data_IF_490729995570
#
_entry.id   IF_490729995570
#
_cell.length_a   1.000
_cell.length_b   1.000
_cell.length_c   1.000
_cell.angle_alpha   90.00
_cell.angle_beta   90.00
_cell.angle_gamma   90.00
#
_symmetry.space_group_name_H-M   'P 1'
#
loop_
_entity.id
_entity.type
_entity.pdbx_description
1 polymer ?
#
# COMPACT_ATOMS: atom_id res chain seq x y z
N UNK A 1 -22.76 89.77 14.61
CA UNK A 1 -23.16 90.22 16.10
C UNK A 1 -23.92 88.90 16.84
N UNK A 2 -24.16 88.80 18.03
CA UNK A 2 -25.08 88.14 18.93
C UNK A 2 -25.14 86.51 18.37
N UNK A 3 -24.62 85.70 19.37
CA UNK A 3 -25.10 84.67 20.61
C UNK A 3 -26.16 84.04 19.87
N UNK A 4 -25.81 82.84 20.55
CA UNK A 4 -25.35 81.88 21.81
C UNK A 4 -26.58 80.81 22.45
N UNK A 5 -25.74 79.71 22.29
CA UNK A 5 -25.96 78.29 22.82
C UNK A 5 -27.48 78.21 23.45
N UNK A 6 -27.98 77.11 23.62
CA UNK A 6 -28.50 76.08 24.52
C UNK A 6 -28.76 74.62 23.99
N UNK A 7 -28.16 73.32 24.67
CA UNK A 7 -28.61 73.34 25.98
C UNK A 7 -29.89 71.85 25.07
N UNK A 8 -29.77 70.49 25.15
CA UNK A 8 -29.36 69.52 26.21
C UNK A 8 -29.38 68.04 25.70
N UNK A 9 -28.84 67.05 25.91
CA UNK A 9 -29.47 65.85 25.57
C UNK A 9 -28.58 64.36 26.08
N UNK A 10 -28.57 64.57 27.12
CA UNK A 10 -27.43 62.63 27.36
C UNK A 10 -28.37 61.12 26.88
N UNK A 11 -27.49 60.64 26.74
CA UNK A 11 -27.75 59.35 25.87
C UNK A 11 -27.36 58.27 26.90
N UNK A 12 -27.42 57.54 27.42
CA UNK A 12 -27.32 56.84 28.51
C UNK A 12 -27.00 55.15 27.30
N UNK A 13 -25.79 54.86 26.80
CA UNK A 13 -25.60 53.70 26.12
C UNK A 13 -25.61 52.26 27.32
N UNK A 14 -27.04 51.90 27.30
CA UNK A 14 -27.11 50.42 27.67
C UNK A 14 -25.96 49.26 26.82
N UNK A 15 -24.61 49.02 27.80
CA UNK A 15 -23.76 47.67 26.51
C UNK A 15 -24.74 46.84 27.54
N UNK A 16 -25.03 45.82 26.38
CA UNK A 16 -25.59 44.42 26.96
C UNK A 16 -24.30 43.72 26.26
N UNK A 17 -23.95 43.19 27.22
CA UNK A 17 -22.58 42.11 27.36
C UNK A 17 -23.27 40.90 26.65
N UNK A 18 -23.24 40.74 25.52
CA UNK A 18 -23.45 38.85 25.41
C UNK A 18 -22.80 38.08 25.17
N UNK A 19 -22.81 37.22 26.56
CA UNK A 19 -22.24 36.27 26.46
C UNK A 19 -22.09 34.95 25.74
N UNK A 20 -21.37 35.24 24.64
CA UNK A 20 -21.34 34.24 23.57
C UNK A 20 -20.77 33.05 23.91
N UNK A 21 -21.71 32.06 24.34
CA UNK A 21 -21.47 30.53 24.87
C UNK A 21 -20.92 29.86 23.27
N UNK A 22 -19.19 29.67 23.47
CA UNK A 22 -18.05 28.72 22.85
C UNK A 22 -19.39 27.42 23.28
N UNK A 23 -19.78 26.55 22.49
CA UNK A 23 -19.98 25.31 22.49
C UNK A 23 -18.47 24.84 21.88
N UNK A 24 -18.04 24.01 22.88
CA UNK A 24 -16.95 23.21 22.60
C UNK A 24 -17.63 22.12 21.91
N UNK A 25 -16.93 22.17 20.32
CA UNK A 25 -17.75 21.16 18.94
C UNK A 25 -16.40 19.79 20.22
N UNK A 26 -16.75 18.96 20.58
CA UNK A 26 -16.74 17.58 20.69
C UNK A 26 -16.11 17.05 19.39
N UNK A 27 -15.12 16.39 19.45
CA UNK A 27 -15.05 15.91 18.10
C UNK A 27 -15.85 14.62 17.72
N UNK A 28 -16.73 14.28 16.73
CA UNK A 28 -17.66 13.33 16.45
C UNK A 28 -16.87 11.92 15.98
N UNK A 29 -17.37 11.62 16.87
CA UNK A 29 -16.83 9.87 16.51
C UNK A 29 -17.51 9.31 15.07
N UNK A 30 -16.14 8.61 14.88
CA UNK A 30 -16.16 8.41 13.47
C UNK A 30 -17.59 7.85 12.66
N UNK A 31 -18.65 8.14 12.10
CA UNK A 31 -19.62 7.09 12.16
C UNK A 31 -19.67 6.10 11.53
N UNK A 32 -20.19 4.83 12.45
CA UNK A 32 -20.44 3.68 11.42
C UNK A 32 -21.35 3.59 10.12
N UNK A 33 -20.34 3.19 9.20
CA UNK A 33 -20.87 3.02 7.97
C UNK A 33 -20.63 1.82 7.96
N UNK A 34 -21.83 1.63 6.28
CA UNK A 34 -22.18 -0.56 6.00
C UNK A 34 -21.27 -0.75 5.10
N UNK A 35 -20.62 -1.48 5.52
CA UNK A 35 -19.48 -2.29 4.71
C UNK A 35 -19.63 -2.95 2.97
N UNK A 36 -21.05 -2.99 3.06
CA UNK A 36 -21.26 -3.45 1.84
C UNK A 36 -21.27 -2.93 0.71
N UNK A 37 -21.28 -1.43 1.14
CA UNK A 37 -21.19 -0.09 0.19
C UNK A 37 -19.93 -0.24 -0.47
N UNK A 38 -19.61 0.14 -2.01
CA UNK A 38 -17.81 -0.05 -2.23
C UNK A 38 -17.51 1.38 -1.70
N UNK A 39 -15.78 1.06 -1.58
CA UNK A 39 -14.90 1.76 -0.73
C UNK A 39 -13.80 2.10 -1.97
N UNK A 40 -13.62 3.55 -2.41
CA UNK A 40 -12.32 3.79 -3.31
C UNK A 40 -11.04 2.96 -2.60
N UNK A 41 -10.73 2.60 -3.90
CA UNK A 41 -9.39 1.93 -3.45
C UNK A 41 -9.46 0.61 -2.69
N UNK A 42 -10.51 -0.08 -2.20
CA UNK A 42 -10.75 -1.68 -1.39
C UNK A 42 -11.43 -2.49 -2.79
N UNK A 43 -11.00 -3.54 -2.64
CA UNK A 43 -11.57 -4.14 -3.98
C UNK A 43 -12.76 -5.28 -3.21
N UNK A 44 -13.79 -5.24 -3.69
CA UNK A 44 -14.70 -6.15 -3.33
C UNK A 44 -14.64 -8.04 -3.73
N UNK A 45 -13.83 -9.28 -3.46
CA UNK A 45 -13.88 -10.34 -3.30
C UNK A 45 -14.94 -10.62 -3.42
N UNK A 46 -15.62 -11.70 -4.77
CA UNK A 46 -16.08 -12.38 -4.63
C UNK A 46 -15.81 -14.39 -5.42
N UNK A 47 -16.76 -15.05 -5.77
CA UNK A 47 -16.21 -16.04 -6.35
C UNK A 47 -15.64 -16.18 -7.62
N UNK A 48 -16.19 -15.42 -8.47
CA UNK A 48 -15.62 -15.54 -9.45
C UNK A 48 -14.28 -14.53 -9.89
N UNK A 49 -13.96 -13.89 -9.03
CA UNK A 49 -12.63 -12.49 -9.14
C UNK A 49 -11.49 -13.38 -7.78
N UNK A 50 -12.16 -13.80 -7.06
CA UNK A 50 -11.09 -14.11 -5.91
C UNK A 50 -9.33 -14.56 -6.15
N UNK A 51 -9.51 -15.98 -7.44
CA UNK A 51 -8.00 -15.99 -7.77
C UNK A 51 -7.71 -15.21 -8.77
N UNK A 52 -8.17 -14.17 -9.54
CA UNK A 52 -7.38 -13.36 -10.14
C UNK A 52 -6.81 -11.83 -9.06
N UNK A 53 -7.56 -11.81 -7.98
CA UNK A 53 -7.48 -11.10 -6.94
C UNK A 53 -6.23 -11.15 -6.08
N UNK A 54 -6.47 -12.64 -5.79
CA UNK A 54 -5.51 -13.46 -4.71
C UNK A 54 -4.76 -14.05 -5.41
N UNK A 55 -3.52 -13.20 -6.08
CA UNK A 55 -2.98 -14.42 -7.26
C UNK A 55 -1.39 -14.28 -6.45
N UNK A 56 -1.14 -13.86 -5.60
CA UNK A 56 0.15 -13.70 -4.59
C UNK A 56 1.29 -12.32 -5.06
N UNK A 57 0.56 -11.49 -6.10
CA UNK A 57 1.44 -10.40 -6.65
C UNK A 57 1.90 -9.28 -5.62
N UNK A 58 0.93 -9.02 -4.67
CA UNK A 58 0.89 -8.35 -3.69
C UNK A 58 0.59 -8.88 -2.02
N UNK A 59 1.42 -7.89 -1.55
CA UNK A 59 1.16 -7.93 0.35
C UNK A 59 -0.48 -7.38 0.10
N UNK A 60 -1.40 -8.10 0.87
CA UNK A 60 -3.08 -8.01 0.93
C UNK A 60 -3.03 -8.40 1.93
N UNK A 61 -4.07 -6.75 2.37
CA UNK A 61 -4.20 -7.00 3.97
C UNK A 61 -6.40 -7.11 3.23
N UNK A 62 -6.69 -8.79 3.93
CA UNK A 62 -8.50 -8.48 3.63
C UNK A 62 -8.89 -8.62 4.58
N UNK A 63 -10.33 -7.96 4.66
CA UNK A 63 -11.33 -7.85 5.72
C UNK A 63 -12.32 -8.66 5.37
N UNK A 64 -12.48 -9.54 5.88
CA UNK A 64 -13.87 -10.70 6.20
C UNK A 64 -15.16 -10.26 6.83
N UNK A 65 -16.01 -9.58 6.31
CA UNK A 65 -17.43 -9.22 7.34
C UNK A 65 -18.66 -9.72 6.81
N UNK A 66 -19.54 -9.53 7.71
CA UNK A 66 -20.97 -8.86 7.42
C UNK A 66 -21.54 -8.36 7.85
N UNK A 67 -22.92 -7.90 6.56
CA UNK A 67 -23.70 -6.53 6.89
C UNK A 67 -24.17 -5.79 8.36
N UNK A 68 -24.44 -7.11 8.91
CA UNK A 68 -25.34 -6.71 9.86
C UNK A 68 -24.34 -6.23 10.87
N UNK A 69 -22.83 -6.85 10.78
CA UNK A 69 -22.11 -7.01 12.13
C UNK A 69 -21.78 -5.23 12.44
N UNK A 70 -22.10 -4.86 13.64
CA UNK A 70 -22.12 -3.53 14.42
C UNK A 70 -20.17 -3.14 14.08
N UNK A 71 -19.41 -4.36 14.43
CA UNK A 71 -17.88 -3.96 14.47
C UNK A 71 -17.51 -3.72 13.16
N UNK A 72 -18.25 -4.29 11.96
CA UNK A 72 -17.31 -4.14 10.55
C UNK A 72 -17.99 -2.48 10.22
N UNK A 73 -19.20 -2.24 11.13
CA UNK A 73 -19.43 -1.08 10.32
C UNK A 73 -18.63 -0.14 10.83
N UNK A 74 -18.39 -0.21 12.01
CA UNK A 74 -16.94 0.78 12.69
C UNK A 74 -15.81 0.66 12.05
N UNK A 75 -15.57 -0.13 11.55
CA UNK A 75 -14.18 -0.92 10.85
C UNK A 75 -13.83 0.03 9.33
N UNK A 76 -15.25 0.04 8.77
CA UNK A 76 -15.45 0.45 7.42
C UNK A 76 -14.64 2.00 7.66
N UNK A 77 -14.59 3.19 8.72
CA UNK A 77 -14.19 4.32 8.36
C UNK A 77 -12.42 4.28 8.33
N UNK A 78 -12.29 3.73 8.78
CA UNK A 78 -10.93 3.14 9.18
C UNK A 78 -9.85 2.58 7.77
N UNK A 79 -11.17 1.72 7.39
CA UNK A 79 -10.85 0.67 6.51
C UNK A 79 -10.52 1.95 5.07
N UNK A 80 -11.20 2.60 5.16
CA UNK A 80 -11.56 3.40 3.75
C UNK A 80 -10.19 4.59 4.18
N UNK A 81 -9.77 4.85 5.27
CA UNK A 81 -8.27 6.09 5.46
C UNK A 81 -7.13 5.21 4.78
N UNK A 82 -7.37 3.72 5.38
CA UNK A 82 -6.13 3.08 4.75
C UNK A 82 -5.96 2.82 3.73
N UNK A 83 -7.16 2.43 2.76
CA UNK A 83 -7.29 2.50 1.32
C UNK A 83 -6.29 3.63 0.84
N UNK A 84 -6.94 4.68 1.16
CA UNK A 84 -6.82 6.36 0.74
C UNK A 84 -5.07 6.70 1.34
N UNK A 85 -4.50 5.85 2.33
CA UNK A 85 -3.30 6.03 2.77
C UNK A 85 -1.99 4.97 2.02
N UNK A 86 -3.18 4.08 1.51
CA UNK A 86 -2.18 3.35 0.74
C UNK A 86 -2.29 3.39 -0.96
N UNK A 87 -2.70 4.34 -1.00
CA UNK A 87 -2.57 4.91 -2.32
C UNK A 87 -2.06 5.91 -2.64
N UNK A 88 -1.90 6.98 -1.15
CA UNK A 88 -1.31 8.01 -1.46
C UNK A 88 0.50 8.18 -0.91
N UNK A 89 0.92 6.73 -0.25
CA UNK A 89 2.37 6.53 -0.39
C UNK A 89 2.71 5.46 -1.36
N UNK A 90 3.83 5.80 -1.68
CA UNK A 90 4.82 5.52 -3.00
C UNK A 90 5.03 3.85 -2.82
N UNK A 91 5.45 3.21 -1.50
CA UNK A 91 5.62 2.18 -1.40
C UNK A 91 5.49 0.99 -1.11
N UNK A 92 3.18 1.79 -0.66
CA UNK A 92 2.32 0.98 -0.72
C UNK A 92 1.50 0.85 -2.05
N UNK A 93 1.61 1.46 -2.66
CA UNK A 93 0.50 1.89 -3.92
C UNK A 93 0.76 0.71 -4.54
N UNK A 94 1.81 0.67 -5.18
CA UNK A 94 2.26 -0.49 -6.07
C UNK A 94 2.59 -1.79 -5.91
N UNK A 95 2.22 -2.07 -3.73
CA UNK A 95 2.94 -3.43 -3.61
C UNK A 95 2.14 -3.86 -2.43
N UNK A 96 0.82 -3.37 -2.16
CA UNK A 96 -0.21 -3.67 -1.14
C UNK A 96 -1.37 -3.46 -2.22
N UNK A 97 -2.50 -4.61 -1.70
CA UNK A 97 -3.49 -4.41 -2.10
C UNK A 97 -4.55 -4.09 -0.49
N UNK A 98 -5.67 -3.66 -0.81
CA UNK A 98 -6.27 -3.56 0.54
C UNK A 98 -8.04 -4.33 -0.50
N UNK A 99 -8.70 -5.66 0.07
CA UNK A 99 -9.76 -6.22 0.07
C UNK A 99 -10.81 -6.31 0.71
N UNK A 100 -11.92 -6.48 0.73
CA UNK A 100 -12.74 -7.21 1.68
C UNK A 100 -13.44 -8.09 0.87
N UNK A 101 -14.09 -9.30 1.96
CA UNK A 101 -15.16 -9.97 1.25
C UNK A 101 -16.31 -10.24 2.47
N UNK A 102 -17.91 -10.11 1.97
CA UNK A 102 -19.07 -10.42 2.50
C UNK A 102 -18.93 -11.74 2.70
N UNK A 103 -18.59 -12.80 3.53
CA UNK A 103 -18.91 -14.14 4.23
C UNK A 103 -19.92 -14.21 4.78
N UNK A 104 -21.10 -13.85 5.31
CA UNK A 104 -22.36 -13.46 5.32
C UNK A 104 -23.45 -14.39 3.76
N UNK A 105 -22.83 -13.60 2.90
CA UNK A 105 -23.32 -14.30 1.40
C UNK A 105 -22.37 -15.09 1.11
N UNK A 106 -21.37 -14.89 0.80
CA UNK A 106 -20.28 -16.02 0.22
C UNK A 106 -19.14 -16.54 1.34
N UNK A 107 -19.22 -17.47 1.92
CA UNK A 107 -19.16 -18.19 3.14
C UNK A 107 -17.59 -18.86 2.39
N UNK A 108 -17.73 -19.22 1.01
CA UNK A 108 -16.33 -20.18 0.94
C UNK A 108 -15.19 -18.96 0.44
N UNK A 109 -15.63 -17.89 0.65
CA UNK A 109 -14.27 -17.17 0.54
C UNK A 109 -13.85 -16.39 1.84
N UNK A 110 -14.05 -16.91 2.88
CA UNK A 110 -13.32 -16.90 4.61
C UNK A 110 -13.26 -18.51 4.80
N UNK A 111 -14.07 -19.43 4.68
CA UNK A 111 -13.59 -20.68 4.80
C UNK A 111 -11.78 -21.06 4.67
N UNK A 112 -11.28 -20.57 3.47
CA UNK A 112 -9.81 -21.15 3.50
C UNK A 112 -9.18 -20.16 4.39
N UNK A 113 -9.35 -19.38 4.89
CA UNK A 113 -8.68 -18.44 5.66
C UNK A 113 -8.97 -18.87 7.41
N UNK A 114 -9.94 -19.75 7.63
CA UNK A 114 -9.78 -20.23 8.81
C UNK A 114 -11.47 -19.18 9.37
N UNK A 115 -12.14 -18.35 8.55
CA UNK A 115 -12.82 -16.95 9.23
C UNK A 115 -14.14 -17.76 10.44
N UNK A 116 -14.17 -17.77 11.77
CA UNK A 116 -14.84 -18.16 12.55
C UNK A 116 -16.26 -16.95 13.20
N UNK A 117 -15.81 -15.43 12.46
CA UNK A 117 -16.37 -14.24 12.95
C UNK A 117 -15.70 -13.43 12.46
N UNK A 118 -16.57 -12.21 12.61
CA UNK A 118 -16.34 -10.87 11.48
C UNK A 118 -16.28 -9.42 12.97
N UNK A 119 -15.68 -8.68 12.47
CA UNK A 119 -14.80 -8.98 11.24
C UNK A 119 -13.92 -9.61 11.95
N UNK A 120 -12.94 -10.18 10.56
CA UNK A 120 -11.71 -10.78 10.70
C UNK A 120 -10.26 -10.26 9.84
N UNK A 121 -9.23 -10.11 10.34
CA UNK A 121 -8.58 -8.98 9.26
C UNK A 121 -7.32 -10.14 9.15
N UNK A 122 -6.95 -10.64 7.98
CA UNK A 122 -6.03 -11.68 7.47
C UNK A 122 -4.76 -10.37 6.15
N UNK A 123 -3.71 -11.10 6.48
CA UNK A 123 -2.50 -10.20 5.47
C UNK A 123 -1.92 -11.65 4.89
N UNK A 124 -1.99 -11.72 3.49
CA UNK A 124 -1.07 -12.09 2.50
C UNK A 124 0.24 -11.42 2.50
N UNK A 125 1.25 -12.64 2.48
CA UNK A 125 2.13 -12.44 2.05
C UNK A 125 2.61 -12.27 0.63
N UNK A 126 3.52 -11.37 0.35
CA UNK A 126 3.71 -11.95 -1.66
C UNK A 126 3.99 -12.90 -2.08
N UNK A 127 3.83 -13.82 -2.82
CA UNK A 127 3.42 -15.30 -3.19
C UNK A 127 2.67 -16.02 -2.72
N UNK A 128 1.25 -15.94 -2.04
CA UNK A 128 0.83 -16.35 -1.34
C UNK A 128 -0.74 -15.95 -2.13
N UNK A 129 -1.20 -16.87 -2.45
CA UNK A 129 -2.25 -16.83 -3.17
C UNK A 129 -3.85 -17.47 -2.45
N UNK A 130 -4.95 -17.60 -3.06
CA UNK A 130 -6.04 -17.80 -2.81
C UNK A 130 -5.71 -19.45 -1.58
N UNK A 131 -4.95 -20.23 -2.84
CA UNK A 131 -4.52 -21.55 -2.85
C UNK A 131 -4.12 -22.03 -1.54
N UNK A 132 -3.05 -21.20 -0.84
CA UNK A 132 -2.19 -21.14 -0.12
C UNK A 132 -2.66 -20.26 1.08
N UNK A 133 -4.30 -19.76 1.72
CA UNK A 133 -5.10 -19.29 2.07
C UNK A 133 -4.61 -19.64 3.63
N UNK A 134 -4.17 -21.04 4.24
CA UNK A 134 -3.94 -21.19 5.33
C UNK A 134 -2.35 -20.49 5.73
N UNK A 135 -1.73 -20.19 4.72
CA UNK A 135 -0.37 -19.37 5.47
C UNK A 135 -0.40 -17.76 5.63
N UNK A 136 -1.46 -17.52 4.91
CA UNK A 136 -1.81 -16.53 5.61
C UNK A 136 -2.17 -16.02 7.19
N UNK A 137 -1.47 -14.74 7.95
CA UNK A 137 -1.77 -14.53 9.22
C UNK A 137 -2.65 -13.21 9.77
N UNK A 138 -3.22 -13.79 10.65
CA UNK A 138 -3.82 -13.04 11.42
C UNK A 138 -3.49 -11.20 11.59
N UNK A 139 -4.42 -10.20 11.21
CA UNK A 139 -3.82 -8.78 12.01
C UNK A 139 -4.15 -9.11 13.48
N UNK A 140 -3.47 -8.80 14.26
CA UNK A 140 -3.90 -8.72 15.79
C UNK A 140 -3.29 -7.32 16.32
N UNK A 141 -3.01 -6.55 15.26
CA UNK A 141 -2.64 -4.92 15.98
C UNK A 141 -4.35 -4.17 15.82
N UNK A 142 -3.92 -2.89 16.32
CA UNK A 142 -5.18 -2.06 16.34
C UNK A 142 -5.71 -1.60 15.12
N UNK A 143 -6.93 -1.53 15.53
CA UNK A 143 -7.96 -1.61 14.09
C UNK A 143 -8.05 0.29 13.29
N UNK A 144 -7.23 1.07 13.63
CA UNK A 144 -6.60 2.16 12.96
C UNK A 144 -5.95 2.22 11.88
N UNK A 145 -6.83 2.87 11.14
CA UNK A 145 -5.52 3.35 9.52
C UNK A 145 -4.18 3.41 9.64
N UNK A 146 -3.85 4.05 10.78
CA UNK A 146 -2.55 3.88 10.63
C UNK A 146 -2.01 3.27 11.46
N UNK A 147 -1.96 2.08 12.60
CA UNK A 147 -1.64 1.28 12.55
C UNK A 147 -1.92 -0.11 11.61
N UNK A 148 -2.59 -0.53 10.90
CA UNK A 148 -2.98 -0.96 9.42
C UNK A 148 -1.72 -0.43 8.68
N UNK A 149 -1.95 0.34 8.34
CA UNK A 149 -0.44 1.31 7.35
C UNK A 149 0.62 0.89 8.32
N UNK A 150 0.85 1.15 8.71
CA UNK A 150 2.15 0.99 9.70
C UNK A 150 3.24 -0.80 9.25
N UNK A 151 1.85 -0.70 10.16
CA UNK A 151 2.10 -2.53 9.86
C UNK A 151 2.49 -2.90 8.35
N UNK A 152 1.31 -2.53 7.50
CA UNK A 152 1.58 -3.10 5.85
C UNK A 152 2.99 -2.42 5.28
N UNK A 153 3.44 -1.27 5.83
CA UNK A 153 4.51 -0.72 4.94
C UNK A 153 5.95 -1.17 5.50
N UNK A 154 5.59 -1.78 6.89
CA UNK A 154 6.32 -2.20 7.48
C UNK A 154 7.10 -3.78 6.82
N UNK A 155 6.28 -4.26 6.05
CA UNK A 155 6.42 -5.54 5.44
C UNK A 155 6.62 -5.78 4.11
N UNK A 156 6.23 -4.33 3.37
CA UNK A 156 6.98 -4.08 2.22
C UNK A 156 8.38 -3.41 2.03
N UNK A 157 8.45 -2.88 3.47
CA UNK A 157 10.30 -2.56 3.70
C UNK A 157 11.10 -3.87 4.05
N UNK A 158 10.49 -4.76 4.54
CA UNK A 158 11.27 -6.26 4.57
C UNK A 158 10.96 -6.86 3.64
N UNK A 159 10.12 -6.65 2.65
CA UNK A 159 10.08 -7.36 1.40
C UNK A 159 11.13 -7.04 0.65
N UNK A 160 12.41 -8.02 0.67
CA UNK A 160 13.76 -7.86 -0.51
C UNK A 160 13.22 -8.24 -1.39
N UNK A 161 12.01 -9.05 -2.30
CA UNK A 161 11.36 -9.25 -3.71
C UNK A 161 10.56 -8.90 -3.61
N UNK A 162 10.07 -7.04 -3.32
CA UNK A 162 9.19 -5.98 -3.76
C UNK A 162 10.27 -6.16 -5.37
N UNK A 163 9.42 -6.04 -6.44
CA UNK A 163 9.32 -5.68 -8.17
C UNK A 163 10.45 -6.73 -8.87
N UNK A 164 10.87 -8.21 -7.93
CA UNK A 164 11.19 -9.34 -8.36
C UNK A 164 9.91 -10.64 -9.33
N UNK A 165 11.00 -11.16 -10.02
CA UNK A 165 10.01 -12.34 -10.05
C UNK A 165 10.92 -13.35 -10.26
N UNK A 166 10.53 -14.98 -9.42
CA UNK A 166 11.00 -16.17 -9.53
C UNK A 166 11.92 -16.50 -10.89
N UNK A 167 11.32 -16.67 -11.77
CA UNK A 167 11.65 -16.85 -12.88
C UNK A 167 12.28 -15.41 -13.99
N UNK A 168 12.39 -14.84 -13.72
CA UNK A 168 13.54 -13.35 -13.77
C UNK A 168 14.35 -13.75 -12.80
N UNK A 169 14.86 -13.64 -11.98
CA UNK A 169 15.77 -13.85 -10.94
C UNK A 169 16.75 -14.84 -11.35
N UNK A 170 16.32 -16.10 -12.05
CA UNK A 170 16.98 -17.04 -12.73
C UNK A 170 17.84 -16.69 -13.67
N UNK A 171 16.98 -16.07 -14.80
CA UNK A 171 17.49 -15.60 -15.78
C UNK A 171 18.31 -14.22 -15.69
N UNK A 172 18.61 -13.62 -14.92
CA UNK A 172 19.10 -12.78 -14.19
C UNK A 172 20.63 -13.47 -13.99
N UNK A 173 20.90 -14.33 -13.03
CA UNK A 173 22.00 -14.95 -13.06
C UNK A 173 22.42 -15.56 -13.76
N UNK A 174 21.64 -16.29 -15.30
CA UNK A 174 22.27 -16.74 -16.01
C UNK A 174 23.25 -15.55 -17.04
N UNK A 175 22.01 -14.48 -17.10
CA UNK A 175 22.85 -13.37 -17.70
C UNK A 175 23.92 -12.79 -17.23
N UNK A 176 24.31 -12.68 -16.14
CA UNK A 176 25.60 -12.85 -15.20
C UNK A 176 26.50 -13.61 -15.58
N UNK A 177 26.17 -14.43 -15.72
CA UNK A 177 27.26 -15.87 -16.09
C UNK A 177 27.61 -16.04 -17.55
N UNK A 178 27.15 -15.56 -18.42
CA UNK A 178 27.49 -15.52 -19.90
C UNK A 178 28.27 -14.57 -20.58
N UNK A 179 29.11 -15.35 -21.21
CA UNK A 179 30.41 -14.28 -21.78
C UNK A 179 29.17 -13.54 -23.06
N UNK A 180 28.72 -14.17 -23.87
CA UNK A 180 27.49 -13.17 -24.67
C UNK A 180 26.22 -12.31 -23.95
N UNK A 181 26.31 -11.44 -23.68
CA UNK A 181 25.25 -10.96 -22.84
C UNK A 181 24.64 -9.87 -24.13
N UNK A 182 25.00 -9.44 -25.40
CA UNK A 182 24.18 -9.01 -26.05
C UNK A 182 22.98 -10.25 -26.51
N UNK A 183 23.75 -11.30 -27.14
CA UNK A 183 22.88 -12.68 -27.40
C UNK A 183 22.03 -12.69 -26.51
N UNK A 184 22.50 -13.57 -25.04
CA UNK A 184 21.27 -13.93 -24.05
C UNK A 184 20.24 -12.70 -23.96
N UNK A 185 20.33 -11.17 -24.36
CA UNK A 185 19.38 -10.77 -23.63
C UNK A 185 18.53 -10.32 -24.76
N UNK A 186 19.23 -10.73 -26.10
CA UNK A 186 17.93 -10.07 -27.26
C UNK A 186 16.82 -11.86 -26.86
N UNK A 187 17.61 -12.93 -26.75
CA UNK A 187 16.63 -14.01 -26.66
C UNK A 187 15.54 -13.78 -25.20
N UNK A 188 16.20 -13.35 -24.28
CA UNK A 188 15.17 -12.91 -22.92
C UNK A 188 14.13 -11.83 -23.19
N UNK A 189 13.97 -11.04 -24.19
CA UNK A 189 13.26 -10.10 -24.11
C UNK A 189 11.87 -10.93 -24.26
N UNK A 190 11.51 -11.29 -25.27
CA UNK A 190 10.09 -12.33 -25.34
C UNK A 190 9.71 -13.03 -24.03
N UNK A 191 10.20 -13.13 -23.27
CA UNK A 191 10.34 -13.88 -21.61
C UNK A 191 9.81 -12.59 -20.62
N UNK A 192 11.06 -11.56 -20.99
CA UNK A 192 10.75 -9.94 -19.84
C UNK A 192 9.29 -9.57 -20.22
N UNK A 193 9.00 -9.73 -21.77
CA UNK A 193 7.24 -9.02 -21.68
C UNK A 193 6.33 -9.94 -21.28
N UNK A 194 6.41 -10.84 -20.70
CA UNK A 194 5.55 -11.82 -19.99
C UNK A 194 5.12 -11.07 -18.70
N UNK A 195 6.02 -10.43 -18.30
CA UNK A 195 5.46 -10.33 -16.50
C UNK A 195 5.65 -8.73 -16.32
N UNK A 196 5.16 -8.55 -15.44
CA UNK A 196 5.00 -6.83 -15.05
C UNK A 196 5.92 -6.47 -14.73
N UNK A 197 6.84 -7.23 -13.86
CA UNK A 197 8.78 -6.59 -13.46
C UNK A 197 9.50 -6.33 -14.50
N UNK A 198 8.96 -7.12 -15.82
CA UNK A 198 10.16 -7.48 -16.67
C UNK A 198 10.86 -6.26 -17.58
N UNK A 199 10.12 -5.22 -17.66
CA UNK A 199 10.80 -4.18 -17.86
C UNK A 199 11.93 -3.40 -17.69
N UNK A 200 11.69 -3.72 -15.99
CA UNK A 200 12.60 -3.41 -15.14
C UNK A 200 13.98 -4.10 -15.27
N UNK A 201 14.07 -5.49 -15.27
CA UNK A 201 14.99 -6.65 -15.83
C UNK A 201 15.51 -6.24 -16.89
N UNK A 202 14.87 -6.07 -18.01
CA UNK A 202 15.75 -5.34 -19.41
C UNK A 202 16.40 -4.83 -19.52
N UNK A 203 15.65 -2.97 -18.82
CA UNK A 203 16.63 -1.83 -18.53
C UNK A 203 17.60 -1.80 -18.02
N UNK A 204 17.69 -2.90 -16.80
CA UNK A 204 18.80 -3.08 -16.25
C UNK A 204 20.61 -4.15 -16.55
N UNK A 205 19.74 -4.93 -17.38
CA UNK A 205 20.61 -5.71 -17.95
C UNK A 205 21.31 -4.92 -19.18
N UNK A 206 20.49 -3.91 -19.92
CA UNK A 206 21.14 -2.91 -20.91
C UNK A 206 21.90 -2.17 -20.37
N UNK A 207 21.64 -1.62 -19.21
CA UNK A 207 23.13 -0.58 -18.58
C UNK A 207 24.05 -1.73 -17.72
N UNK A 208 24.02 -3.36 -17.65
CA UNK A 208 25.05 -3.79 -17.41
C UNK A 208 25.80 -3.84 -18.45
N UNK A 209 25.55 -4.56 -19.73
CA UNK A 209 26.12 -4.39 -20.61
C UNK A 209 26.53 -3.25 -21.21
N UNK A 210 26.20 -1.93 -21.21
CA UNK A 210 27.20 -0.47 -21.35
C UNK A 210 28.07 -0.25 -20.33
N UNK A 211 27.58 -0.57 -18.95
CA UNK A 211 28.57 0.01 -17.83
C UNK A 211 29.64 -1.07 -17.49
N UNK A 212 29.46 -2.40 -18.05
CA UNK A 212 29.89 -3.52 -17.32
C UNK A 212 29.41 -4.46 -16.24
N UNK A 213 29.90 -5.63 -15.90
CA UNK A 213 29.37 -5.96 -14.60
C UNK A 213 29.41 -5.87 -13.11
N UNK A 214 30.16 -4.59 -12.85
CA UNK A 214 30.32 -4.34 -11.69
C UNK A 214 29.27 -3.30 -11.22
N UNK A 215 28.50 -2.77 -12.42
CA UNK A 215 26.81 -2.12 -12.33
C UNK A 215 25.94 -2.34 -11.30
N UNK A 216 25.56 -3.80 -11.63
CA UNK A 216 24.77 -3.64 -10.63
C UNK A 216 25.05 -3.79 -9.11
N UNK A 217 26.48 -3.77 -8.30
CA UNK A 217 27.06 -3.50 -7.18
C UNK A 217 26.96 -2.28 -6.65
N UNK A 218 27.24 -1.71 -7.59
CA UNK A 218 27.53 -0.39 -7.54
C UNK A 218 26.76 0.90 -7.27
N UNK A 219 25.37 0.55 -8.40
CA UNK A 219 24.16 1.27 -8.31
C UNK A 219 23.43 0.67 -7.10
N UNK A 220 23.45 -0.56 -6.96
CA UNK A 220 22.27 -1.17 -5.55
C UNK A 220 22.95 -0.23 -4.64
N UNK A 221 24.36 -0.42 -4.18
CA UNK A 221 24.71 0.37 -2.95
C UNK A 221 24.72 1.94 -2.81
N UNK A 222 24.82 2.62 -4.01
CA UNK A 222 24.36 4.12 -4.65
C UNK A 222 23.19 3.98 -3.81
N UNK A 223 21.96 3.76 -4.72
CA UNK A 223 20.82 3.93 -4.45
C UNK A 223 20.26 3.45 -3.35
N UNK A 224 20.66 2.26 -2.25
CA UNK A 224 20.58 1.87 -1.06
C UNK A 224 20.65 3.10 -0.03
N UNK A 225 22.20 3.84 0.09
CA UNK A 225 22.79 5.09 0.32
C UNK A 225 21.57 6.23 0.34
N UNK A 226 20.95 6.55 -0.94
CA UNK A 226 20.00 7.52 -1.46
C UNK A 226 18.90 7.38 -0.60
N UNK A 227 18.18 6.21 -0.75
CA UNK A 227 16.37 6.00 -0.13
C UNK A 227 17.20 6.01 1.74
N UNK A 228 18.02 5.26 2.21
CA UNK A 228 18.51 5.74 3.98
C UNK A 228 18.65 7.57 4.21
N UNK A 229 18.80 7.97 3.70
CA UNK A 229 18.80 9.47 3.90
C UNK A 229 17.74 10.14 3.60
N UNK A 230 16.72 9.41 3.01
CA UNK A 230 15.34 10.31 2.81
C UNK A 230 14.70 11.40 2.31
N UNK A 231 16.00 11.96 1.59
CA UNK A 231 15.56 13.51 0.85
C UNK A 231 15.54 13.03 -0.50
N UNK A 232 14.17 12.65 -0.82
CA UNK A 232 13.57 11.90 -2.49
C UNK A 232 12.52 12.14 -2.84
N UNK A 233 11.59 12.47 -3.73
CA UNK A 233 10.45 12.55 -4.24
C UNK A 233 9.60 11.12 -4.01
N UNK A 234 8.62 11.10 -3.54
CA UNK A 234 7.47 10.06 -3.52
C UNK A 234 7.62 8.86 -5.01
N UNK A 235 7.13 9.26 -5.91
CA UNK A 235 7.96 8.23 -7.27
C UNK A 235 9.15 8.01 -7.28
N UNK A 236 10.26 8.50 -6.89
CA UNK A 236 11.56 8.17 -7.25
C UNK A 236 11.79 7.09 -6.06
N UNK A 237 11.47 7.58 -5.29
CA UNK A 237 11.65 6.56 -3.67
C UNK A 237 11.33 5.00 -3.67
N UNK A 238 9.94 4.47 -4.69
CA UNK A 238 9.31 3.30 -5.22
C UNK A 238 10.41 2.59 -6.33
N UNK A 239 10.68 3.89 -7.33
CA UNK A 239 11.50 3.11 -8.32
C UNK A 239 12.95 2.52 -7.74
N UNK A 240 13.05 3.42 -6.92
CA UNK A 240 14.41 2.86 -6.28
C UNK A 240 14.42 2.32 -4.97
N UNK A 241 13.25 1.59 -4.55
CA UNK A 241 13.47 0.26 -4.13
C UNK A 241 12.43 -0.77 -4.80
N UNK A 242 12.56 -0.80 -5.70
CA UNK A 242 12.05 -1.66 -7.03
C UNK A 242 13.60 -2.22 -7.93
N UNK A 243 14.17 -0.90 -7.99
CA UNK A 243 15.47 -0.92 -9.04
C UNK A 243 16.86 -1.65 -7.98
N UNK A 244 16.65 -1.45 -6.64
CA UNK A 244 17.58 -2.07 -5.52
C UNK A 244 17.60 -3.99 -5.51
N UNK A 245 16.46 -3.96 -5.36
CA UNK A 245 15.80 -4.96 -4.89
C UNK A 245 15.89 -6.32 -6.29
N UNK A 246 15.48 -5.74 -7.21
CA UNK A 246 15.98 -6.24 -9.00
C UNK A 246 17.05 -5.76 -9.37
N UNK A 247 18.28 -5.10 -8.77
CA UNK A 247 19.94 -5.40 -9.12
C UNK A 247 20.08 -6.01 -8.26
N UNK A 248 19.64 -6.63 -6.90
CA UNK A 248 20.30 -7.09 -6.35
C UNK A 248 20.08 -8.91 -6.54
N UNK A 249 18.90 -9.33 -7.20
CA UNK A 249 18.81 -10.53 -8.10
C UNK A 249 19.60 -11.00 -9.18
N UNK A 250 20.72 -9.92 -9.36
CA UNK A 250 22.01 -10.34 -10.22
C UNK A 250 23.21 -10.75 -9.57
N UNK A 251 22.82 -9.95 -8.03
CA UNK A 251 24.21 -10.79 -7.43
C UNK A 251 23.77 -11.63 -6.50
N UNK A 252 22.57 -12.13 -6.25
CA UNK A 252 22.31 -12.85 -5.20
C UNK A 252 22.27 -14.72 -5.75
N UNK A 253 23.85 -15.44 -5.56
CA UNK A 253 24.02 -16.88 -6.14
C UNK A 253 23.30 -17.69 -4.88
N UNK A 254 21.97 -17.16 -4.20
CA UNK A 254 21.30 -18.29 -2.97
C UNK A 254 19.91 -18.14 -3.59
N UNK A 255 19.54 -18.64 -4.96
CA UNK A 255 18.51 -19.54 -4.83
C UNK A 255 18.55 -21.08 -5.14
N UNK A 256 19.03 -21.85 -4.43
CA UNK A 256 18.98 -23.40 -5.19
C UNK A 256 17.51 -23.95 -3.90
#
# INVERSE_FOLDING_TARGET
>A
MISGRKRIGGAWALASIAVMLVAASFPAGVAAQDPSQAIPGVIDLDPSNVKDVLNGMKITIAEFYAPWCGHCKRLTPEYTKLAEMIQNDPMTANFVQVVKADCDKHRSLGEPFSVTGFPTLKILSRGIGIDEAETAFDYSGPRKAEDMFAKLKSLVEQDKKVGRHEELDKLALEFMATDDKEAFLAKLKPETEKHIEGELYYLLMEKIIKKGDGYAAKESARLGRIIQKGSITRTKFADMVLKVNVLDAFLDTESS
#
